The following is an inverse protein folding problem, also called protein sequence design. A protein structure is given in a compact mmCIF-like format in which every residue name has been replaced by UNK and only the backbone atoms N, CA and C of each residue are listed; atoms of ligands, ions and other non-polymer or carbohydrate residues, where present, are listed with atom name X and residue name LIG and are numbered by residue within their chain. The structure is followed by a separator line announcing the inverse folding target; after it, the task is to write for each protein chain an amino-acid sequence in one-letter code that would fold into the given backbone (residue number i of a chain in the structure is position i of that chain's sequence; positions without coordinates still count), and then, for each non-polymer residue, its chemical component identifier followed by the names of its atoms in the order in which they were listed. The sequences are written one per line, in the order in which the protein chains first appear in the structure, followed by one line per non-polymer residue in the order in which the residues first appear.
data_IF_486329737899
#
_entry.id   IF_486329737899
#
_cell.length_a   1.000
_cell.length_b   1.000
_cell.length_c   1.000
_cell.angle_alpha   90.00
_cell.angle_beta   90.00
_cell.angle_gamma   90.00
#
_symmetry.space_group_name_H-M   'P 1'
#
loop_
_entity.id
_entity.type
_entity.pdbx_description
1 polymer ?
#
# COMPACT_ATOMS: atom_id res chain seq x y z
N UNK A 1 -0.68 -13.25 3.27
CA UNK A 1 0.13 -12.42 3.21
C UNK A 1 -1.12 -11.51 2.74
N UNK A 2 -0.67 -9.66 2.92
CA UNK A 2 -1.52 -9.04 1.89
C UNK A 2 -0.93 -8.50 1.06
N UNK A 3 -1.68 -8.12 -0.31
CA UNK A 3 -1.31 -7.55 -1.20
C UNK A 3 -1.75 -6.48 -1.36
N UNK A 4 -1.61 -5.21 -1.65
CA UNK A 4 -2.46 -3.64 -2.08
C UNK A 4 -1.54 -3.40 -3.54
N UNK A 5 -2.49 -3.01 -4.26
CA UNK A 5 -2.32 -2.68 -5.42
C UNK A 5 -2.50 -1.06 -5.50
N UNK A 6 -1.58 -0.46 -5.84
CA UNK A 6 -1.49 0.94 -5.40
C UNK A 6 -0.99 1.65 -7.04
N UNK A 7 -1.28 2.90 -6.70
CA UNK A 7 -0.56 3.79 -7.87
C UNK A 7 0.18 4.19 -7.00
N UNK A 8 1.59 4.83 -8.25
CA UNK A 8 2.36 5.59 -7.63
C UNK A 8 2.33 6.50 -7.14
N UNK A 9 1.18 7.78 -7.67
CA UNK A 9 1.16 8.96 -6.53
C UNK A 9 0.34 8.31 -4.90
N UNK A 10 -0.16 7.18 -5.09
CA UNK A 10 -1.06 6.53 -4.12
C UNK A 10 -0.06 6.28 -3.08
N UNK A 11 1.12 5.52 -3.33
CA UNK A 11 2.13 4.88 -2.93
C UNK A 11 3.15 6.48 -2.45
N UNK A 12 3.38 7.16 -2.84
CA UNK A 12 4.44 8.11 -2.35
C UNK A 12 3.48 8.79 -1.37
N UNK A 13 2.24 9.24 -1.93
CA UNK A 13 1.45 9.95 -0.02
C UNK A 13 1.35 8.72 0.92
N UNK A 14 0.99 7.55 0.82
CA UNK A 14 1.11 6.75 1.53
C UNK A 14 2.39 6.51 2.73
N UNK A 15 3.90 6.76 1.73
CA UNK A 15 5.17 6.75 1.79
C UNK A 15 5.31 7.70 3.19
N UNK A 16 5.20 9.24 2.81
CA UNK A 16 4.66 10.25 3.50
C UNK A 16 3.93 10.34 4.40
N UNK A 17 3.17 10.01 4.76
CA UNK A 17 2.24 9.62 5.82
C UNK A 17 2.53 8.64 6.60
N UNK A 18 3.69 7.79 6.48
CA UNK A 18 4.60 6.94 7.72
C UNK A 18 5.47 7.32 8.22
N UNK A 19 5.97 6.98 9.41
CA UNK A 19 7.34 7.14 10.25
C UNK A 19 8.41 6.34 9.08
N UNK A 20 9.78 7.71 8.71
CA UNK A 20 10.37 7.22 7.80
C UNK A 20 11.19 5.87 9.03
N UNK A 21 12.08 4.72 8.38
CA UNK A 21 13.01 3.81 8.62
C UNK A 21 11.54 2.92 9.82
N UNK A 22 10.28 3.22 9.75
CA UNK A 22 8.88 1.86 10.49
C UNK A 22 8.93 0.39 9.25
N UNK A 23 8.63 -0.53 10.03
CA UNK A 23 7.61 -1.48 8.91
C UNK A 23 6.77 -1.33 8.09
N UNK A 24 6.21 -0.52 8.11
CA UNK A 24 4.90 0.27 7.20
C UNK A 24 5.97 0.53 6.14
N UNK A 25 6.83 1.55 6.36
CA UNK A 25 7.51 2.72 5.11
C UNK A 25 8.65 1.11 4.28
N UNK A 26 9.08 0.57 5.33
CA UNK A 26 9.74 -0.79 4.73
C UNK A 26 8.90 -2.09 3.71
N UNK A 27 7.93 -2.29 3.92
CA UNK A 27 6.79 -2.83 3.39
C UNK A 27 6.29 -1.94 2.04
N UNK A 28 6.03 -0.82 1.87
CA UNK A 28 5.43 0.58 0.88
C UNK A 28 6.86 0.28 -0.15
N UNK A 29 8.31 0.22 0.58
CA UNK A 29 9.36 0.50 -0.72
C UNK A 29 9.57 -0.82 -1.27
N UNK A 30 9.29 -2.10 -1.07
CA UNK A 30 9.34 -3.49 -1.20
C UNK A 30 8.15 -3.32 -2.40
N UNK A 31 7.70 -2.41 -2.97
CA UNK A 31 6.72 -2.62 -3.65
C UNK A 31 7.45 -2.73 -4.93
N UNK A 32 6.87 -3.55 -5.64
CA UNK A 32 7.01 -4.10 -7.10
C UNK A 32 6.06 -3.07 -8.18
N UNK A 33 6.55 -2.80 -9.03
CA UNK A 33 5.37 -2.45 -10.38
C UNK A 33 5.19 -3.27 -11.32
N UNK A 34 3.63 -3.36 -11.44
CA UNK A 34 3.01 -4.08 -12.08
C UNK A 34 2.91 -4.03 -13.49
N UNK A 35 4.60 -4.85 -14.44
CA UNK A 35 4.28 -4.16 -16.02
C UNK A 35 5.53 -3.81 -15.49
N UNK A 36 6.62 -4.03 -17.01
CA UNK A 36 7.23 -3.64 -17.81
C UNK A 36 7.01 -2.63 -18.90
N UNK A 37 7.93 -1.62 -18.75
CA UNK A 37 7.83 -0.23 -20.26
C UNK A 37 6.51 0.01 -20.77
N UNK A 38 6.58 1.25 -20.47
CA UNK A 38 5.94 1.83 -21.61
C UNK A 38 4.49 2.60 -21.23
N UNK A 39 4.24 3.89 -20.94
CA UNK A 39 2.88 4.54 -20.81
C UNK A 39 1.93 4.36 -19.95
N UNK A 40 1.88 4.31 -18.41
CA UNK A 40 0.88 4.18 -17.82
C UNK A 40 1.19 4.65 -16.23
N UNK A 41 0.77 4.88 -15.48
CA UNK A 41 0.58 4.88 -13.84
C UNK A 41 0.90 3.21 -13.45
N UNK A 42 1.40 2.78 -13.94
CA UNK A 42 1.97 1.07 -13.49
C UNK A 42 1.26 0.46 -12.17
N UNK A 43 0.68 -0.11 -11.42
CA UNK A 43 -0.01 -0.30 -10.51
C UNK A 43 1.33 -1.22 -9.64
N UNK A 44 1.01 -0.62 -8.40
CA UNK A 44 2.48 -0.87 -7.74
C UNK A 44 1.83 -1.76 -6.62
N UNK A 45 2.03 -3.44 -6.70
CA UNK A 45 2.08 -4.28 -5.86
C UNK A 45 3.07 -4.22 -4.47
N UNK A 46 2.24 -4.22 -3.28
CA UNK A 46 2.76 -3.76 -2.01
C UNK A 46 2.42 -5.27 -1.30
N UNK A 47 3.44 -6.17 -0.73
CA UNK A 47 3.01 -7.23 -0.35
C UNK A 47 3.70 -7.11 1.22
N UNK A 48 2.73 -7.38 1.68
CA UNK A 48 2.76 -6.92 3.38
C UNK A 48 1.65 -7.83 4.44
N UNK A 49 2.33 -8.04 6.20
CA UNK A 49 1.41 -8.80 6.91
C UNK A 49 0.21 -7.89 6.93
N UNK A 50 -0.53 -8.86 8.13
CA UNK A 50 -2.01 -8.47 8.18
C UNK A 50 -1.73 -7.60 9.34
N UNK A 51 -0.82 -7.43 9.82
CA UNK A 51 -0.52 -6.30 10.98
C UNK A 51 -0.25 -5.24 10.53
N UNK A 52 0.60 -5.07 9.49
CA UNK A 52 1.15 -3.97 8.69
C UNK A 52 0.40 -3.01 7.82
N UNK A 53 -0.44 -4.28 6.59
CA UNK A 53 -2.19 -3.96 6.28
C UNK A 53 -2.80 -2.68 7.59
N UNK A 54 -3.20 -3.62 7.92
CA UNK A 54 -4.53 -2.76 9.38
C UNK A 54 -3.37 -1.04 10.07
N UNK A 55 -2.23 -1.87 10.42
CA UNK A 55 -1.51 -0.54 10.47
C UNK A 55 -1.71 1.11 9.26
N UNK A 56 -1.24 0.68 8.30
CA UNK A 56 -1.27 1.37 7.06
C UNK A 56 -2.91 1.95 6.79
N UNK A 57 -3.98 1.09 7.01
CA UNK A 57 -5.22 1.10 7.27
C UNK A 57 -5.64 2.71 8.21
N UNK A 58 -5.37 2.58 9.14
CA UNK A 58 -4.99 3.57 9.86
C UNK A 58 -4.72 4.82 9.54
N UNK A 59 -3.37 4.77 9.02
CA UNK A 59 -2.44 5.82 8.37
C UNK A 59 -3.36 6.52 7.02
N UNK A 60 -3.98 5.54 6.33
CA UNK A 60 -4.27 6.19 5.41
C UNK A 60 -6.04 6.49 5.65
N UNK A 61 -7.21 6.04 6.59
CA UNK A 61 -7.90 7.21 7.14
C UNK A 61 -7.96 8.55 7.59
N UNK A 62 -6.49 8.61 8.04
CA UNK A 62 -5.90 10.14 8.59
C UNK A 62 -5.91 10.95 7.20
N UNK A 63 -4.13 10.30 6.39
CA UNK A 63 -3.93 11.31 5.44
C UNK A 63 -4.42 11.15 4.02
N UNK A 64 -4.71 9.72 3.49
CA UNK A 64 -4.99 9.39 2.39
C UNK A 64 -6.00 8.24 2.25
N UNK A 65 -7.63 8.91 2.66
CA UNK A 65 -8.80 8.48 2.37
C UNK A 65 -9.13 7.64 1.20
N UNK A 66 -8.44 8.06 -0.05
CA UNK A 66 -8.78 7.27 -1.28
C UNK A 66 -8.21 5.84 -1.43
N UNK A 67 -7.24 5.90 -0.49
CA UNK A 67 -6.61 4.37 -0.89
C UNK A 67 -7.49 2.97 0.83
N UNK A 68 -8.03 3.71 1.49
CA UNK A 68 -8.80 3.15 2.57
C UNK A 68 -9.51 2.00 2.20
N UNK A 69 -10.68 2.05 1.15
CA UNK A 69 -11.16 0.88 0.35
C UNK A 69 -10.24 -0.19 -0.14
N UNK A 70 -9.16 0.09 -0.85
CA UNK A 70 -8.36 -0.77 -1.59
C UNK A 70 -7.24 -1.43 -0.21
N UNK A 71 -7.14 -0.92 0.75
CA UNK A 71 -6.28 -1.59 1.85
C UNK A 71 -7.52 -2.47 2.35
N UNK A 72 -8.79 -1.92 2.49
CA UNK A 72 -9.69 -2.75 3.74
C UNK A 72 -10.03 -3.82 2.83
N UNK A 73 -10.53 -3.58 1.48
CA UNK A 73 -10.52 -5.03 0.10
C UNK A 73 -8.99 -5.92 0.11
N UNK A 74 -8.26 -5.33 0.75
CA UNK A 74 -6.90 -6.34 0.37
C UNK A 74 -6.85 -7.19 1.94
N UNK A 75 -7.22 -6.40 3.07
CA UNK A 75 -7.10 -7.21 4.17
C UNK A 75 -8.44 -8.78 4.19
N UNK A 76 -9.01 -7.90 3.69
CA UNK A 76 -10.76 -8.50 3.57
C UNK A 76 -10.39 -9.85 2.46
N UNK A 77 -9.95 -9.94 1.21
CA UNK A 77 -9.35 -10.93 0.68
C UNK A 77 -7.99 -11.65 1.42
N UNK A 78 -7.18 -11.47 2.16
CA UNK A 78 -6.71 -12.60 2.92
C UNK A 78 -7.02 -12.81 4.13
N UNK A 79 -8.49 -12.74 4.30
CA UNK A 79 -9.31 -13.48 5.62
C UNK A 79 -10.35 -14.36 4.91
N UNK A 80 -10.28 -14.28 3.98
CA UNK A 80 -11.35 -15.64 3.03
C UNK A 80 -10.21 -16.61 2.45
#
# INVERSE_FOLDING_TARGET
MVQLILTEPQLVRLKAAVATGSAESAALEAGKRFGGEVFSPEPIAVKCTLAIATRLLSVANRFCPEVVPKIRAAIEQEKQ
#
